data_IF_498676816570
#
_entry.id   IF_498676816570
#
_cell.length_a   1.000
_cell.length_b   1.000
_cell.length_c   1.000
_cell.angle_alpha   90.00
_cell.angle_beta   90.00
_cell.angle_gamma   90.00
#
_symmetry.space_group_name_H-M   'P 1'
#
loop_
_entity.id
_entity.type
_entity.pdbx_description
1 polymer ?
#
# COMPACT_ATOMS: atom_id res chain seq x y z
N UNK A 1 9.56 16.58 6.88
CA UNK A 1 9.60 15.11 6.46
C UNK A 1 8.79 14.01 7.39
N UNK A 2 8.24 12.92 6.50
CA UNK A 2 7.67 11.94 7.26
C UNK A 2 8.55 10.94 7.68
N UNK A 3 8.63 10.48 8.31
CA UNK A 3 9.28 8.91 8.74
C UNK A 3 8.67 7.73 8.97
N UNK A 4 8.50 6.94 8.21
CA UNK A 4 7.77 5.33 8.30
C UNK A 4 7.94 4.64 9.50
N UNK A 5 7.32 3.54 9.96
CA UNK A 5 7.69 2.56 10.83
C UNK A 5 6.47 1.38 10.65
N UNK A 6 7.08 0.71 10.82
CA UNK A 6 6.10 -0.69 10.64
C UNK A 6 6.04 -1.29 12.02
N UNK A 7 4.37 -1.57 12.08
CA UNK A 7 3.93 -2.40 13.06
C UNK A 7 3.90 -4.12 12.71
N UNK A 8 3.95 -5.05 13.30
CA UNK A 8 3.81 -6.17 12.80
C UNK A 8 3.16 -6.87 13.95
N UNK A 9 1.87 -7.33 13.65
CA UNK A 9 1.14 -7.90 14.56
C UNK A 9 1.43 -9.51 14.36
N UNK A 10 1.16 -10.42 13.01
CA UNK A 10 1.57 -11.04 12.84
C UNK A 10 1.99 -11.30 11.40
N UNK A 11 3.78 -11.10 11.57
CA UNK A 11 4.62 -11.02 10.49
C UNK A 11 4.24 -11.86 9.13
N UNK A 12 3.67 -13.02 9.17
CA UNK A 12 3.67 -13.81 8.06
C UNK A 12 2.17 -13.94 7.89
N UNK A 13 1.17 -12.78 8.17
CA UNK A 13 0.55 -12.23 7.64
C UNK A 13 0.31 -11.15 6.68
N UNK A 14 1.07 -9.90 7.45
CA UNK A 14 1.06 -8.38 6.98
C UNK A 14 1.47 -8.14 7.76
N UNK A 15 1.63 -6.42 7.68
CA UNK A 15 2.37 -5.31 8.39
C UNK A 15 1.24 -4.36 7.77
N UNK A 16 1.82 -3.07 8.80
CA UNK A 16 1.26 -1.59 9.28
C UNK A 16 2.47 -1.29 9.29
N UNK A 17 2.23 0.02 8.01
CA UNK A 17 3.97 0.99 8.26
C UNK A 17 2.79 2.05 8.67
N UNK A 18 3.61 3.19 9.27
CA UNK A 18 3.20 4.31 9.98
C UNK A 18 3.93 6.00 9.49
N UNK A 19 3.30 6.56 9.28
CA UNK A 19 3.69 7.58 8.33
C UNK A 19 3.68 8.92 9.73
N UNK A 20 4.86 9.28 10.16
CA UNK A 20 4.91 10.14 11.33
C UNK A 20 5.57 11.62 10.72
N UNK A 21 4.87 12.94 10.90
CA UNK A 21 5.94 14.15 10.71
C UNK A 21 6.99 14.43 11.99
N UNK A 22 7.74 15.92 11.94
CA UNK A 22 8.82 15.83 12.47
C UNK A 22 8.30 15.36 13.83
N UNK A 23 7.15 15.87 14.52
CA UNK A 23 7.12 16.36 15.67
C UNK A 23 6.17 14.60 16.35
N UNK A 24 6.68 13.82 15.77
CA UNK A 24 6.58 12.12 15.52
C UNK A 24 5.12 11.85 15.87
N UNK A 25 4.12 12.90 15.18
CA UNK A 25 2.70 12.54 15.32
C UNK A 25 2.24 11.79 13.56
N UNK A 26 1.45 10.61 13.99
CA UNK A 26 1.40 10.09 12.96
C UNK A 26 0.29 10.72 12.20
N UNK A 27 0.49 11.06 10.69
CA UNK A 27 -0.01 11.73 9.97
C UNK A 27 -0.78 10.83 8.81
N UNK A 28 -0.31 9.38 8.53
CA UNK A 28 -0.82 8.62 7.51
C UNK A 28 -0.56 7.03 7.86
N UNK A 29 -1.20 6.05 7.20
CA UNK A 29 -0.73 4.58 7.31
C UNK A 29 -0.90 3.80 5.60
N UNK A 30 0.03 2.58 6.31
CA UNK A 30 -0.64 1.66 5.15
C UNK A 30 -0.54 -0.16 5.66
N UNK A 31 -1.74 -0.63 4.86
CA UNK A 31 -1.79 -1.70 5.73
C UNK A 31 -1.27 -2.85 4.59
N UNK A 32 -1.12 -3.48 4.98
CA UNK A 32 -0.12 -4.81 3.50
C UNK A 32 -0.39 -6.29 4.06
N UNK A 33 -1.03 -6.80 2.98
CA UNK A 33 -1.12 -8.23 3.20
C UNK A 33 -0.61 -9.13 2.72
N UNK A 34 0.18 -9.94 2.78
CA UNK A 34 0.88 -11.12 2.20
C UNK A 34 -0.08 -12.25 1.49
N UNK A 35 0.75 -12.42 0.16
CA UNK A 35 -0.67 -13.76 -0.52
C UNK A 35 0.26 -14.24 -1.46
N UNK A 36 -0.47 -15.51 -2.05
CA UNK A 36 0.25 -16.20 -3.42
C UNK A 36 -0.89 -15.43 -4.28
N UNK A 37 0.02 -15.34 -5.21
CA UNK A 37 -0.73 -14.83 -6.58
C UNK A 37 -0.39 -16.24 -7.39
N UNK A 38 -1.27 -17.25 -7.54
CA UNK A 38 -0.93 -18.44 -8.30
C UNK A 38 -0.66 -18.16 -9.56
N UNK A 39 -0.98 -17.05 -10.38
CA UNK A 39 -0.82 -17.08 -12.02
C UNK A 39 0.31 -16.69 -12.27
N UNK A 40 1.11 -15.88 -11.40
CA UNK A 40 2.34 -15.96 -11.47
C UNK A 40 3.05 -16.78 -10.51
N UNK A 41 2.96 -17.46 -9.81
CA UNK A 41 3.22 -18.53 -8.94
C UNK A 41 4.10 -17.44 -8.25
N UNK A 42 3.79 -16.59 -7.55
CA UNK A 42 4.57 -15.43 -6.91
C UNK A 42 4.00 -14.96 -5.64
N UNK A 43 4.85 -14.61 -5.02
CA UNK A 43 4.34 -13.87 -3.18
C UNK A 43 4.13 -12.50 -3.36
N UNK A 44 3.35 -11.93 -2.88
CA UNK A 44 3.00 -10.07 -3.32
C UNK A 44 2.71 -9.72 -2.26
N UNK A 45 2.80 -8.61 -2.02
CA UNK A 45 2.48 -8.07 -1.12
C UNK A 45 0.70 -7.20 -1.33
N UNK A 46 -0.39 -7.66 -0.58
CA UNK A 46 -1.70 -6.54 -1.27
C UNK A 46 -1.79 -5.35 -0.21
N UNK A 47 -1.46 -4.01 -1.04
CA UNK A 47 -1.59 -2.80 -0.34
C UNK A 47 -3.28 -2.46 -0.11
N UNK A 48 -3.78 -2.78 1.03
CA UNK A 48 -5.12 -2.79 1.36
C UNK A 48 -5.62 -1.41 1.87
N UNK A 49 -5.27 -0.74 2.53
CA UNK A 49 -5.60 0.67 3.36
C UNK A 49 -4.04 1.46 2.89
N UNK A 50 -4.63 2.78 2.10
CA UNK A 50 -3.30 3.17 2.15
C UNK A 50 -3.84 4.82 2.70
N UNK A 51 -3.87 5.54 3.61
CA UNK A 51 -4.34 7.01 3.95
C UNK A 51 -3.70 8.00 4.80
N UNK A 52 -3.63 9.24 4.13
CA UNK A 52 -2.95 10.37 5.05
C UNK A 52 -4.00 11.15 5.06
N UNK A 53 -3.58 11.66 6.61
CA UNK A 53 -4.64 12.75 7.20
C UNK A 53 -4.12 14.00 6.05
N UNK A 54 -5.31 14.82 5.64
CA UNK A 54 -5.52 15.72 4.92
C UNK A 54 -5.09 17.04 4.52
N UNK A 55 -4.42 17.24 5.89
CA UNK A 55 -3.32 18.73 6.76
C UNK A 55 -1.85 18.08 5.90
N UNK A 56 -2.04 16.87 5.50
CA UNK A 56 -0.65 16.27 5.12
C UNK A 56 -0.54 15.67 3.42
N UNK A 57 -1.63 15.72 3.13
CA UNK A 57 -1.99 15.24 1.67
C UNK A 57 -0.70 16.41 0.42
N UNK A 58 -0.15 15.89 -0.12
CA UNK A 58 0.78 16.53 -1.07
C UNK A 58 2.09 16.71 -0.58
N UNK A 59 2.26 16.42 0.38
CA UNK A 59 3.59 16.31 1.42
C UNK A 59 4.80 15.76 1.11
N UNK A 60 3.94 14.39 0.54
CA UNK A 60 4.49 12.98 -0.24
C UNK A 60 4.87 11.70 0.92
N UNK A 61 3.69 11.93 1.83
CA UNK A 61 3.43 10.51 2.41
C UNK A 61 3.14 9.30 2.16
N UNK A 62 1.86 9.34 1.32
CA UNK A 62 1.81 8.10 0.30
C UNK A 62 2.82 7.98 -0.45
N UNK A 63 3.66 8.77 -1.02
CA UNK A 63 4.86 8.16 -1.78
C UNK A 63 5.70 7.36 -0.84
N UNK A 64 6.16 7.88 0.33
CA UNK A 64 7.13 7.09 1.25
C UNK A 64 5.97 6.25 1.75
N UNK A 65 5.09 5.97 2.15
CA UNK A 65 4.49 4.99 2.33
C UNK A 65 4.57 3.98 1.61
N UNK A 66 4.22 4.26 -0.03
CA UNK A 66 4.04 3.28 -0.79
C UNK A 66 5.75 2.62 -1.02
N UNK A 67 6.53 3.25 -1.19
CA UNK A 67 8.37 2.94 -0.97
C UNK A 67 8.52 2.12 0.06
N UNK A 68 8.35 2.69 1.17
CA UNK A 68 8.30 2.00 1.96
C UNK A 68 7.81 0.26 2.00
N UNK A 69 6.27 0.55 1.51
CA UNK A 69 5.98 -1.09 1.40
C UNK A 69 6.70 -1.63 0.17
N UNK A 70 6.78 -1.38 -0.74
CA UNK A 70 8.04 -1.88 -1.67
C UNK A 70 9.17 -2.64 -1.18
N UNK A 71 9.39 -1.54 -0.38
CA UNK A 71 10.83 -2.23 0.76
C UNK A 71 10.77 -3.86 1.60
N UNK A 72 9.59 -3.38 2.10
CA UNK A 72 8.94 -4.30 2.52
C UNK A 72 9.06 -5.97 2.19
N UNK A 73 7.92 -5.78 0.85
CA UNK A 73 8.10 -6.46 -0.23
C UNK A 73 9.61 -7.65 -0.59
N UNK A 74 10.41 -6.56 -0.52
CA UNK A 74 11.67 -6.79 -1.54
C UNK A 74 12.34 -7.59 0.12
N UNK A 75 12.17 -7.44 0.91
CA UNK A 75 12.62 -8.32 2.30
C UNK A 75 12.01 -9.04 2.44
N UNK A 76 10.55 -9.40 2.75
CA UNK A 76 9.44 -10.55 2.38
C UNK A 76 9.83 -11.51 1.35
N UNK A 77 10.59 -11.32 0.39
CA UNK A 77 10.25 -12.06 -0.79
C UNK A 77 9.11 -12.37 -1.91
N UNK A 78 8.59 -11.36 -1.92
CA UNK A 78 7.09 -10.62 -2.48
C UNK A 78 8.12 -10.22 -3.52
N UNK A 79 6.77 -10.59 -5.01
CA UNK A 79 7.74 -9.99 -6.27
C UNK A 79 7.02 -8.69 -6.86
N UNK A 80 5.81 -8.02 -6.01
CA UNK A 80 5.31 -6.58 -6.52
C UNK A 80 4.56 -6.42 -4.99
N UNK A 81 3.98 -5.46 -5.29
CA UNK A 81 3.18 -4.73 -4.14
C UNK A 81 1.49 -4.56 -5.32
N UNK A 82 0.81 -4.83 -4.49
CA UNK A 82 -0.28 -4.47 -6.15
C UNK A 82 -1.74 -4.00 -5.18
N UNK A 83 -2.35 -3.14 -5.02
CA UNK A 83 -3.78 -2.19 -5.08
C UNK A 83 -4.69 -2.04 -5.91
N UNK A 84 -5.69 -1.52 -5.28
CA UNK A 84 -6.73 -0.91 -6.65
C UNK A 84 -7.10 0.63 -5.90
N UNK A 85 -8.00 0.81 -6.75
CA UNK A 85 -8.57 2.21 -6.66
C UNK A 85 -9.61 2.51 -7.33
N UNK A 86 -10.83 3.36 -6.89
CA UNK A 86 -11.80 3.43 -7.82
C UNK A 86 -11.48 4.30 -8.87
N UNK A 87 -11.60 3.59 -10.01
CA UNK A 87 -12.15 4.51 -11.74
C UNK A 87 -12.56 6.13 -12.07
N UNK A 88 -12.58 6.56 -10.91
CA UNK A 88 -13.35 7.86 -10.74
C UNK A 88 -12.06 8.45 -9.87
N UNK A 89 -11.19 7.78 -8.79
CA UNK A 89 -10.34 8.49 -8.13
C UNK A 89 -8.98 8.84 -8.70
N UNK A 90 -8.71 9.97 -9.42
CA UNK A 90 -8.14 10.65 -10.46
C UNK A 90 -7.23 11.31 -9.84
N UNK A 91 -7.16 11.77 -8.34
CA UNK A 91 -5.92 12.26 -7.71
C UNK A 91 -5.18 11.30 -7.29
N UNK A 92 -5.73 9.93 -6.85
CA UNK A 92 -4.88 8.96 -6.52
C UNK A 92 -3.99 8.44 -7.52
N UNK A 93 -5.17 7.95 -8.88
CA UNK A 93 -4.09 7.50 -9.87
C UNK A 93 -2.66 8.82 -10.71
N UNK A 94 -3.20 9.86 -10.36
CA UNK A 94 -1.93 10.34 -10.39
C UNK A 94 -0.79 10.34 -9.23
N UNK A 95 -0.99 10.06 -8.50
CA UNK A 95 0.43 9.30 -7.18
C UNK A 95 0.69 8.44 -8.22
N UNK A 96 -0.09 7.42 -8.41
CA UNK A 96 0.09 5.91 -9.09
C UNK A 96 1.00 5.78 -10.21
N UNK A 97 0.52 6.90 -11.17
CA UNK A 97 0.98 6.93 -12.37
C UNK A 97 2.66 7.64 -12.39
N UNK A 98 2.43 8.81 -11.55
CA UNK A 98 3.79 9.53 -11.32
C UNK A 98 5.01 8.39 -10.70
N UNK A 99 4.65 7.17 -10.06
CA UNK A 99 5.27 6.36 -9.12
C UNK A 99 5.93 5.11 -10.70
N UNK A 100 5.08 5.23 -11.94
CA UNK A 100 5.56 4.54 -12.72
C UNK A 100 4.51 2.96 -12.44
N UNK A 101 4.16 2.78 -11.72
CA UNK A 101 2.50 1.98 -11.26
C UNK A 101 2.42 1.56 -12.51
N UNK A 102 2.05 -0.11 -13.39
CA UNK A 102 1.62 -0.57 -14.07
C UNK A 102 0.32 -0.61 -13.52
N UNK A 103 -0.99 -0.65 -14.95
CA UNK A 103 -2.45 -0.50 -14.52
C UNK A 103 -3.02 -1.79 -14.99
N UNK A 104 -4.15 -2.00 -15.09
CA UNK A 104 -4.50 -3.19 -15.36
C UNK A 104 -6.33 -2.87 -14.66
N UNK A 105 -7.37 -3.62 -15.81
CA UNK A 105 -8.60 -3.17 -15.30
C UNK A 105 -9.03 -4.96 -15.13
N UNK A 106 -9.89 -5.04 -14.17
CA UNK A 106 -10.66 -6.25 -13.41
C UNK A 106 -12.13 -5.61 -12.99
N UNK A 107 -12.87 -7.19 -13.37
CA UNK A 107 -13.87 -7.05 -12.46
C UNK A 107 -14.03 -7.85 -11.32
N UNK A 108 -14.49 -7.16 -10.64
CA UNK A 108 -14.55 -7.95 -8.89
C UNK A 108 -15.97 -8.78 -8.92
N UNK A 109 -16.26 -10.20 -8.50
CA UNK A 109 -17.35 -10.48 -8.36
C UNK A 109 -17.05 -11.12 -7.21
N UNK A 110 -18.44 -11.17 -6.64
CA UNK A 110 -18.84 -11.91 -5.08
C UNK A 110 -19.77 -12.24 -5.10
N UNK A 111 -19.92 -13.29 -4.16
CA UNK A 111 -21.47 -13.81 -3.77
C UNK A 111 -20.87 -13.83 -2.12
N UNK A 112 -22.03 -13.88 -1.60
CA UNK A 112 -22.33 -13.79 0.09
C UNK A 112 -22.58 -15.20 0.47
N UNK A 113 -21.64 -15.52 1.27
CA UNK A 113 -21.57 -17.00 2.03
C UNK A 113 -22.02 -17.15 2.60
N UNK A 114 -22.83 -16.86 3.46
CA UNK A 114 -23.78 -16.52 4.69
C UNK A 114 -24.48 -15.74 5.38
#
# INVERSE_FOLDING_TARGET
AAMSRSLIAQPQEGLQLIARDADATAVGFATIFWTWQTLYAARVGVLNDLYVAPGFRGGGAGRELIAAGLQRCREHGAAKLVWETAPDNVVAQRLYDALGAEKSTWLTYELDAG
#
